data_IF_070015384632
#
_entry.id   IF_070015384632
#
_cell.length_a   1.000
_cell.length_b   1.000
_cell.length_c   1.000
_cell.angle_alpha   90.00
_cell.angle_beta   90.00
_cell.angle_gamma   90.00
#
_symmetry.space_group_name_H-M   'P 1'
#
loop_
_entity.id
_entity.type
_entity.pdbx_description
1 polymer ?
#
# COMPACT_ATOMS: atom_id res chain seq x y z
N UNK A 1 -8.32 5.02 8.11
CA UNK A 1 -7.49 5.54 7.35
C UNK A 1 -5.68 5.32 7.68
N UNK A 2 -5.61 6.17 8.64
CA UNK A 2 -4.65 6.60 9.73
C UNK A 2 -3.84 5.75 10.56
N UNK A 3 -4.44 4.34 10.86
CA UNK A 3 -3.98 3.17 11.18
C UNK A 3 -2.90 2.71 10.29
N UNK A 4 -3.12 2.23 8.95
CA UNK A 4 -2.42 1.64 8.10
C UNK A 4 -0.91 2.14 8.38
N UNK A 5 -1.16 3.36 7.58
CA UNK A 5 0.62 3.56 7.56
C UNK A 5 1.10 4.11 9.11
N UNK A 6 0.68 4.45 10.27
CA UNK A 6 0.96 4.37 11.51
C UNK A 6 1.25 2.73 11.82
N UNK A 7 0.92 1.71 11.00
CA UNK A 7 1.32 0.59 11.41
C UNK A 7 2.19 -0.19 10.34
N UNK A 8 2.35 -0.03 9.36
CA UNK A 8 4.10 0.13 8.63
C UNK A 8 5.33 0.61 9.15
N UNK A 9 4.60 2.15 9.29
CA UNK A 9 5.52 2.81 10.52
C UNK A 9 6.33 2.40 11.26
N UNK A 10 5.62 1.52 12.47
CA UNK A 10 5.79 0.93 13.30
C UNK A 10 6.78 -0.47 13.11
N UNK A 11 6.28 -0.66 12.16
CA UNK A 11 7.12 -1.92 11.50
C UNK A 11 8.52 -1.71 10.96
N UNK A 12 8.86 -0.52 11.05
CA UNK A 12 10.37 0.00 10.50
C UNK A 12 10.17 0.27 8.97
N UNK A 13 8.82 -0.23 8.33
CA UNK A 13 8.65 0.53 7.07
C UNK A 13 8.57 1.90 6.70
N UNK A 14 8.81 2.24 5.99
CA UNK A 14 8.73 3.85 5.60
C UNK A 14 7.80 3.65 4.49
N UNK A 15 6.15 4.04 4.91
CA UNK A 15 5.42 4.61 4.80
C UNK A 15 4.61 5.96 4.07
N UNK A 16 4.24 6.67 2.83
CA UNK A 16 3.97 8.19 3.09
C UNK A 16 2.28 7.51 2.52
N UNK A 17 1.41 8.88 2.68
CA UNK A 17 0.42 8.89 2.64
C UNK A 17 -0.06 9.84 1.28
N UNK A 18 -0.84 9.18 0.50
CA UNK A 18 -1.36 10.47 -0.42
C UNK A 18 -2.69 10.74 -0.06
N UNK A 19 -3.13 11.79 0.56
CA UNK A 19 -4.26 12.38 0.92
C UNK A 19 -4.82 13.19 -0.36
N UNK A 20 -4.38 13.33 -1.69
CA UNK A 20 -4.59 14.53 -2.83
C UNK A 20 -5.93 13.54 -3.57
N UNK A 21 -6.78 14.53 -3.61
CA UNK A 21 -7.92 13.54 -4.53
C UNK A 21 -7.25 13.53 -5.82
N UNK A 22 -6.32 12.86 -6.58
CA UNK A 22 -5.58 12.52 -7.72
C UNK A 22 -6.01 11.06 -8.15
N UNK A 23 -6.27 10.74 -9.27
CA UNK A 23 -6.56 9.36 -9.63
C UNK A 23 -5.71 7.96 -9.59
N UNK A 24 -6.18 7.21 -9.13
CA UNK A 24 -5.30 5.98 -8.29
C UNK A 24 -4.17 5.38 -10.02
N UNK A 25 -4.23 6.14 -11.16
CA UNK A 25 -3.06 5.74 -12.11
C UNK A 25 -1.83 6.71 -11.99
N UNK A 26 -2.44 8.15 -10.77
CA UNK A 26 -1.67 9.16 -10.80
C UNK A 26 -0.74 8.90 -9.51
N UNK A 27 -1.39 8.40 -8.74
CA UNK A 27 -1.00 8.00 -7.54
C UNK A 27 0.10 7.01 -7.91
N UNK A 28 0.08 5.74 -8.91
CA UNK A 28 1.08 4.83 -9.00
C UNK A 28 2.16 5.45 -9.58
N UNK A 29 1.66 6.34 -10.46
CA UNK A 29 3.06 6.97 -11.26
C UNK A 29 3.93 7.83 -10.60
N UNK A 30 3.37 8.46 -9.05
CA UNK A 30 4.25 9.31 -8.03
C UNK A 30 4.85 8.60 -7.13
N UNK A 31 4.54 7.12 -6.73
CA UNK A 31 5.30 6.40 -5.91
C UNK A 31 5.87 5.75 -7.06
N UNK A 32 6.18 5.33 -8.05
CA UNK A 32 7.18 5.09 -8.98
C UNK A 32 8.13 5.56 -9.54
N UNK A 33 7.84 7.04 -9.45
CA UNK A 33 9.17 8.13 -9.51
C UNK A 33 9.78 8.78 -8.75
N UNK A 34 9.12 7.95 -7.20
CA UNK A 34 9.78 8.41 -6.10
C UNK A 34 10.34 6.93 -5.53
N UNK A 35 10.83 5.96 -7.05
CA UNK A 35 11.06 4.58 -6.21
C UNK A 35 10.57 3.86 -5.15
N UNK A 36 9.06 3.91 -5.00
CA UNK A 36 8.60 3.08 -4.15
C UNK A 36 8.30 1.70 -4.71
N UNK A 37 8.92 0.60 -4.02
CA UNK A 37 8.30 -0.91 -4.64
C UNK A 37 7.05 -1.10 -4.68
N UNK A 38 6.15 -0.75 -3.44
CA UNK A 38 5.08 -1.32 -3.13
C UNK A 38 4.05 -0.13 -2.90
N UNK A 39 3.07 -0.55 -3.76
CA UNK A 39 1.49 0.88 -3.09
C UNK A 39 0.27 -0.31 -2.48
N UNK A 40 0.07 -0.10 -1.53
CA UNK A 40 -0.99 -0.74 -0.66
C UNK A 40 -2.58 0.09 -0.82
N UNK A 41 -3.22 0.17 -1.63
CA UNK A 41 -4.99 0.46 -2.06
C UNK A 41 -5.58 -0.62 -0.65
N UNK A 42 -6.67 0.65 0.01
CA UNK A 42 -7.24 0.45 0.78
C UNK A 42 -8.50 1.10 0.75
N UNK A 43 -9.72 0.38 -0.01
CA UNK A 43 -10.90 0.92 -0.74
C UNK A 43 -11.94 0.61 0.48
N UNK A 44 -13.01 1.14 0.32
CA UNK A 44 -14.37 0.97 1.33
C UNK A 44 -14.34 -0.71 1.22
N UNK A 45 -14.32 -1.68 0.14
CA UNK A 45 -14.96 -2.75 -0.09
C UNK A 45 -13.53 -3.97 0.83
N UNK A 46 -12.61 -3.47 0.36
CA UNK A 46 -10.76 -3.85 1.09
C UNK A 46 -10.90 -4.18 3.03
N UNK A 47 -11.21 -3.22 3.42
CA UNK A 47 -12.07 -2.58 4.86
C UNK A 47 -12.66 -3.01 4.90
N UNK A 48 -13.70 -3.46 4.54
CA UNK A 48 -15.33 -4.24 5.20
C UNK A 48 -14.51 -5.88 5.30
N UNK A 49 -13.65 -5.94 4.39
CA UNK A 49 -13.36 -7.37 4.06
C UNK A 49 -11.93 -7.54 5.31
N UNK A 50 -11.21 -6.57 5.73
CA UNK A 50 -10.14 -6.48 6.46
C UNK A 50 -9.21 -6.88 5.98
N UNK A 51 -9.00 -6.81 4.72
CA UNK A 51 -8.05 -6.70 3.86
C UNK A 51 -7.50 -5.29 3.21
N UNK A 52 -6.08 -5.85 2.43
CA UNK A 52 -5.97 -4.76 1.32
C UNK A 52 -5.03 -5.27 0.00
N UNK A 53 -5.76 -4.34 -1.16
CA UNK A 53 -4.55 -4.84 -1.97
C UNK A 53 -3.02 -4.18 -2.11
N UNK A 54 -1.84 -4.95 -2.20
CA UNK A 54 -0.52 -4.85 -2.58
C UNK A 54 -0.39 -4.70 -3.42
N UNK A 55 0.28 -4.14 -4.49
CA UNK A 55 0.92 -3.96 -5.95
C UNK A 55 2.30 -3.87 -5.87
N UNK A 56 2.74 -4.48 -6.85
CA UNK A 56 4.37 -4.17 -6.87
C UNK A 56 4.63 -3.73 -7.64
N UNK A 57 5.22 -2.33 -7.65
CA UNK A 57 5.44 -1.56 -9.09
C UNK A 57 6.71 -1.62 -9.64
N UNK A 58 7.85 -3.04 -9.23
CA UNK A 58 8.68 -3.51 -10.13
C UNK A 58 8.27 -4.53 -10.97
N UNK A 59 7.05 -5.60 -10.24
CA UNK A 59 6.43 -6.22 -11.39
C UNK A 59 5.53 -6.28 -11.90
N UNK A 60 4.51 -5.15 -11.38
CA UNK A 60 3.27 -4.80 -11.78
C UNK A 60 2.79 -5.90 -11.17
N UNK A 61 2.57 -6.78 -10.47
CA UNK A 61 1.90 -7.63 -9.90
C UNK A 61 0.67 -6.77 -8.62
N UNK A 62 -0.48 -7.55 -8.49
CA UNK A 62 -1.22 -6.97 -7.73
C UNK A 62 -2.30 -8.22 -6.66
N UNK A 63 -1.84 -8.44 -5.25
CA UNK A 63 -2.46 -9.37 -4.70
C UNK A 63 -3.03 -8.64 -3.60
N UNK A 64 -4.49 -9.18 -2.51
CA UNK A 64 -5.01 -9.04 -1.58
C UNK A 64 -4.34 -9.95 -0.84
N UNK A 65 -4.22 -9.46 0.17
CA UNK A 65 -4.05 -9.57 1.83
C UNK A 65 -4.54 -9.48 2.65
N UNK A 66 -5.13 -10.07 3.84
CA UNK A 66 -5.38 -9.79 5.03
C UNK A 66 -4.18 -8.37 5.09
N UNK A 67 -4.84 -7.39 6.64
CA UNK A 67 -4.08 -6.15 7.01
C UNK A 67 -2.54 -6.67 7.15
N UNK A 68 -2.59 -7.64 8.25
CA UNK A 68 -1.54 -7.94 8.97
C UNK A 68 -0.39 -8.92 7.85
N UNK A 69 -0.84 -9.53 7.09
CA UNK A 69 -0.26 -10.41 6.20
C UNK A 69 0.41 -9.16 5.36
N UNK A 70 -0.11 -8.64 5.10
CA UNK A 70 0.40 -7.46 4.26
C UNK A 70 1.91 -6.71 4.34
N UNK A 71 1.93 -6.40 5.43
CA UNK A 71 3.05 -5.54 6.73
C UNK A 71 4.13 -6.51 6.39
N UNK A 72 3.52 -7.97 6.38
CA UNK A 72 5.08 -8.80 6.49
C UNK A 72 5.40 -8.63 4.79
N UNK A 73 4.10 -9.09 3.43
CA UNK A 73 5.13 -9.19 2.61
C UNK A 73 5.78 -7.54 1.94
N UNK A 74 5.25 -6.42 2.65
CA UNK A 74 6.11 -5.88 2.28
C UNK A 74 7.56 -5.04 2.90
N UNK A 75 7.47 -6.24 4.39
CA UNK A 75 9.25 -5.64 4.67
C UNK A 75 9.97 -6.80 4.77
N UNK A 76 9.33 -8.06 3.79
CA UNK A 76 10.11 -8.89 3.30
C UNK A 76 10.69 -9.13 2.02
N UNK A 77 10.35 -7.86 1.25
CA UNK A 77 10.93 -7.39 0.28
C UNK A 77 11.48 -6.11 -0.05
#
# INVERSE_FOLDING_TARGET
>A
TLGLAARLRRAGINAEQILAPIRLGKQFRFADRKGIPYVVILGPDELGAGQVVVKNLETGEQNAYPVDKAIEVIAAG
#
